data_IF_707783489105
#
_entry.id   IF_707783489105
#
_cell.length_a   1.000
_cell.length_b   1.000
_cell.length_c   1.000
_cell.angle_alpha   90.00
_cell.angle_beta   90.00
_cell.angle_gamma   90.00
#
_symmetry.space_group_name_H-M   'P 1'
#
loop_
_entity.id
_entity.type
_entity.pdbx_description
1 polymer ?
#
# COMPACT_ATOMS: atom_id res chain seq x y z
N UNK A 1 -6.64 -54.67 -18.17
CA UNK A 1 -5.54 -53.92 -18.86
C UNK A 1 -5.48 -52.08 -18.02
N UNK A 2 -4.09 -52.26 -17.26
CA UNK A 2 -3.83 -51.09 -16.30
C UNK A 2 -3.50 -50.00 -17.36
N UNK A 3 -4.45 -49.05 -16.94
CA UNK A 3 -3.73 -47.48 -17.25
C UNK A 3 -3.61 -46.53 -15.66
N UNK A 4 -2.95 -46.94 -15.14
CA UNK A 4 -2.00 -46.30 -13.94
C UNK A 4 -0.91 -45.67 -14.48
N UNK A 5 -0.04 -44.89 -15.45
CA UNK A 5 0.54 -43.92 -15.78
C UNK A 5 0.74 -42.53 -14.54
N UNK A 6 0.68 -42.63 -13.74
CA UNK A 6 0.61 -41.09 -12.62
C UNK A 6 1.41 -40.77 -13.82
N UNK A 7 0.83 -39.32 -14.46
CA UNK A 7 1.68 -38.58 -15.03
C UNK A 7 2.25 -37.60 -13.93
N UNK A 8 3.25 -38.05 -13.66
CA UNK A 8 4.70 -36.86 -12.23
C UNK A 8 4.26 -35.76 -12.53
N UNK A 9 3.14 -34.46 -12.19
CA UNK A 9 3.74 -33.27 -12.54
C UNK A 9 4.83 -32.87 -11.60
N UNK A 10 6.04 -32.51 -12.55
CA UNK A 10 7.23 -31.80 -11.72
C UNK A 10 6.93 -31.22 -10.59
N UNK A 11 7.54 -31.18 -9.39
CA UNK A 11 7.24 -30.05 -8.69
C UNK A 11 7.53 -29.02 -9.04
N UNK A 12 6.99 -27.36 -9.18
CA UNK A 12 7.58 -26.27 -9.23
C UNK A 12 8.99 -26.46 -8.73
N UNK A 13 9.28 -26.67 -7.84
CA UNK A 13 10.95 -26.52 -7.44
C UNK A 13 11.75 -27.17 -8.45
N UNK A 14 11.28 -28.58 -9.43
CA UNK A 14 12.06 -28.72 -10.48
C UNK A 14 12.39 -28.16 -11.86
N UNK A 15 11.04 -27.28 -12.16
CA UNK A 15 11.09 -26.37 -12.94
C UNK A 15 12.04 -25.28 -12.96
N UNK A 16 11.97 -24.47 -11.79
CA UNK A 16 13.27 -23.10 -11.47
C UNK A 16 14.37 -23.58 -11.94
N UNK A 17 15.12 -22.67 -12.82
CA UNK A 17 16.50 -22.90 -12.76
C UNK A 17 17.23 -22.86 -11.39
N UNK A 18 18.66 -23.40 -11.58
CA UNK A 18 19.66 -23.76 -10.32
C UNK A 18 19.83 -22.26 -9.49
N UNK A 19 19.74 -21.81 -10.61
CA UNK A 19 20.15 -19.71 -10.14
C UNK A 19 18.67 -19.50 -9.61
N UNK A 20 17.28 -19.71 -10.28
CA UNK A 20 16.20 -18.46 -9.30
C UNK A 20 16.10 -19.47 -7.97
N UNK A 21 16.40 -20.76 -8.33
CA UNK A 21 16.16 -21.30 -6.82
C UNK A 21 17.18 -20.78 -5.64
N UNK A 22 18.33 -20.33 -6.14
CA UNK A 22 19.42 -19.52 -5.01
C UNK A 22 19.19 -18.07 -4.76
N UNK A 23 18.71 -17.27 -5.60
CA UNK A 23 18.63 -15.67 -5.54
C UNK A 23 17.61 -15.32 -4.37
N UNK A 24 18.42 -14.42 -3.96
CA UNK A 24 17.45 -13.88 -2.65
C UNK A 24 17.01 -12.42 -2.96
N UNK A 25 15.81 -12.68 -2.51
CA UNK A 25 14.50 -11.85 -3.95
C UNK A 25 14.55 -10.29 -2.54
N UNK A 26 14.83 -9.23 -2.96
CA UNK A 26 14.71 -7.78 -2.88
C UNK A 26 13.55 -7.11 -3.75
N UNK A 27 13.28 -7.59 -4.42
CA UNK A 27 12.49 -6.39 -5.75
C UNK A 27 11.38 -6.54 -5.03
N UNK A 28 10.37 -6.86 -4.43
CA UNK A 28 9.25 -6.51 -3.78
C UNK A 28 8.88 -7.35 -2.20
N UNK A 29 8.10 -6.47 -1.80
CA UNK A 29 7.16 -6.65 -0.45
C UNK A 29 6.03 -8.02 -0.19
N UNK A 30 5.69 -8.56 -1.57
CA UNK A 30 4.44 -9.24 -1.18
C UNK A 30 4.95 -10.50 -2.28
N UNK A 31 6.68 -11.07 -2.20
CA UNK A 31 6.58 -12.28 -2.86
C UNK A 31 6.15 -13.56 -2.37
N UNK A 32 6.19 -13.64 -1.23
CA UNK A 32 5.75 -14.80 -0.16
C UNK A 32 4.33 -14.82 -0.30
N UNK A 33 3.53 -15.88 0.18
CA UNK A 33 2.59 -15.62 0.54
C UNK A 33 1.70 -15.21 1.33
N UNK A 34 1.20 -15.80 2.48
CA UNK A 34 0.71 -14.96 3.50
C UNK A 34 1.21 -15.79 5.47
N UNK A 35 1.32 -14.64 6.13
CA UNK A 35 1.86 -15.49 7.70
C UNK A 35 1.33 -16.35 7.95
N UNK A 36 2.29 -17.45 8.57
CA UNK A 36 1.83 -19.16 8.77
C UNK A 36 0.35 -18.63 9.58
N UNK A 37 0.39 -17.79 10.91
CA UNK A 37 -0.65 -17.58 11.17
C UNK A 37 -2.18 -17.78 10.77
N UNK A 38 -1.94 -16.76 9.48
CA UNK A 38 -3.12 -16.52 8.91
C UNK A 38 -3.60 -17.73 7.79
N UNK A 39 -2.77 -18.74 7.66
CA UNK A 39 -2.79 -20.08 7.07
C UNK A 39 -3.24 -21.30 7.84
N UNK A 40 -2.98 -21.13 8.85
CA UNK A 40 -3.23 -21.82 10.15
C UNK A 40 -4.86 -21.82 10.12
N UNK A 41 -5.36 -20.32 10.35
CA UNK A 41 -6.76 -19.80 10.86
C UNK A 41 -7.78 -19.87 9.66
N UNK A 42 -7.37 -19.92 8.38
CA UNK A 42 -7.71 -20.55 7.10
C UNK A 42 -7.63 -22.09 7.25
N UNK A 43 -6.83 -23.18 7.60
CA UNK A 43 -7.33 -24.42 7.79
C UNK A 43 -8.41 -25.11 9.07
N UNK A 44 -8.33 -24.24 10.10
CA UNK A 44 -8.96 -24.18 11.08
C UNK A 44 -10.48 -23.99 10.59
N UNK A 45 -10.84 -23.18 9.87
CA UNK A 45 -11.99 -22.73 9.47
C UNK A 45 -12.58 -22.90 7.72
N UNK A 46 -11.75 -23.70 7.60
CA UNK A 46 -12.21 -24.29 6.19
C UNK A 46 -13.65 -24.51 6.37
N UNK A 47 -14.05 -25.51 7.53
CA UNK A 47 -15.19 -26.26 7.39
C UNK A 47 -16.65 -25.42 7.46
N UNK A 48 -16.25 -23.88 7.74
CA UNK A 48 -17.49 -23.18 8.42
C UNK A 48 -18.09 -22.74 7.63
N UNK A 49 -19.54 -22.71 8.76
CA UNK A 49 -20.65 -22.42 7.34
C UNK A 49 -20.97 -20.78 7.70
N UNK A 50 -20.62 -20.08 7.04
CA UNK A 50 -20.69 -18.51 7.24
C UNK A 50 -21.76 -17.88 6.09
N UNK A 51 -21.87 -16.83 6.87
CA UNK A 51 -22.93 -15.90 5.97
C UNK A 51 -21.59 -15.57 4.84
N UNK A 52 -22.43 -15.27 3.80
CA UNK A 52 -21.56 -14.48 2.56
C UNK A 52 -21.33 -12.76 2.49
N UNK A 53 -20.56 -12.83 1.45
CA UNK A 53 -20.48 -11.29 1.15
C UNK A 53 -19.62 -10.29 2.72
N UNK A 54 -19.24 -10.77 3.08
CA UNK A 54 -18.48 -9.93 4.16
C UNK A 54 -18.89 -9.87 5.66
N UNK A 55 -20.64 -10.46 5.54
CA UNK A 55 -21.40 -10.19 6.41
C UNK A 55 -20.85 -11.44 7.78
N UNK A 56 -19.96 -11.97 7.52
CA UNK A 56 -19.72 -13.18 8.46
C UNK A 56 -18.78 -12.85 9.84
N UNK A 57 -19.14 -13.38 10.99
CA UNK A 57 -18.13 -13.11 12.00
C UNK A 57 -16.99 -12.77 12.15
N UNK A 58 -16.17 -13.50 11.19
CA UNK A 58 -14.29 -13.15 10.82
C UNK A 58 -14.52 -11.69 10.49
N UNK A 59 -15.26 -11.33 9.37
CA UNK A 59 -15.19 -10.23 9.00
C UNK A 59 -15.92 -8.93 10.17
N UNK A 60 -16.73 -8.97 11.01
CA UNK A 60 -17.27 -8.31 11.77
C UNK A 60 -16.51 -8.04 13.04
N UNK A 61 -15.47 -9.33 13.41
CA UNK A 61 -15.01 -9.12 14.69
C UNK A 61 -13.14 -8.38 14.32
N UNK A 62 -12.79 -8.69 12.73
CA UNK A 62 -11.69 -8.01 11.70
C UNK A 62 -12.16 -6.27 12.08
N UNK A 63 -13.41 -6.20 11.58
CA UNK A 63 -13.75 -4.63 11.79
C UNK A 63 -13.64 -3.92 13.08
N UNK A 64 -14.06 -5.01 14.28
CA UNK A 64 -14.10 -4.43 15.36
C UNK A 64 -13.05 -4.14 16.02
N UNK A 65 -11.77 -4.81 15.55
CA UNK A 65 -10.26 -4.86 15.57
C UNK A 65 -9.93 -3.59 15.40
N UNK A 66 -9.96 -3.50 13.82
CA UNK A 66 -9.86 -2.09 13.40
C UNK A 66 -9.98 -1.10 14.05
N UNK A 67 -11.77 -0.51 14.37
CA UNK A 67 -12.09 0.38 14.80
C UNK A 67 -11.52 0.46 16.07
N UNK A 68 -11.36 -0.77 16.93
CA UNK A 68 -10.72 -0.24 17.97
C UNK A 68 -8.89 0.12 18.28
N UNK A 69 -8.28 -0.41 17.40
CA UNK A 69 -6.83 0.18 16.92
C UNK A 69 -6.89 1.87 16.22
N UNK A 70 -8.13 1.95 15.76
CA UNK A 70 -8.50 3.50 15.05
C UNK A 70 -8.68 4.22 16.07
N UNK A 71 -9.74 3.57 17.52
CA UNK A 71 -9.89 4.57 18.25
C UNK A 71 -11.36 4.76 18.44
N UNK A 72 -12.19 4.66 17.10
CA UNK A 72 -13.02 5.10 16.99
C UNK A 72 -14.24 4.19 16.35
N UNK A 73 -15.28 4.34 17.11
CA UNK A 73 -16.81 3.42 16.67
C UNK A 73 -17.41 3.70 15.67
N UNK A 74 -17.68 4.68 15.20
CA UNK A 74 -18.25 5.64 14.15
C UNK A 74 -18.06 5.43 12.77
N UNK A 75 -16.36 4.70 12.53
CA UNK A 75 -15.97 4.51 11.55
C UNK A 75 -17.09 3.03 10.37
N UNK A 76 -16.73 2.65 9.12
CA UNK A 76 -17.29 1.78 8.75
C UNK A 76 -15.88 1.34 8.00
N UNK A 77 -15.98 0.14 8.19
CA UNK A 77 -14.57 -1.22 7.78
C UNK A 77 -15.10 -2.38 6.74
N UNK A 78 -14.91 -2.13 5.30
CA UNK A 78 -14.78 -2.94 4.18
C UNK A 78 -13.43 -3.40 3.44
N UNK A 79 -13.37 -4.96 3.14
CA UNK A 79 -12.34 -5.80 2.72
C UNK A 79 -12.40 -5.77 1.30
N UNK A 80 -11.34 -5.22 0.59
CA UNK A 80 -11.14 -5.63 -1.13
C UNK A 80 -10.03 -5.97 -0.94
N UNK A 81 -9.92 -6.78 -2.63
CA UNK A 81 -8.69 -7.69 -2.44
C UNK A 81 -7.45 -6.91 -3.15
N UNK A 82 -7.36 -5.38 -3.07
CA UNK A 82 -5.90 -5.09 -3.95
C UNK A 82 -6.51 -3.59 -3.70
N UNK A 83 -4.89 -2.92 -3.73
CA UNK A 83 -4.97 -1.44 -3.72
C UNK A 83 -5.51 -1.04 -4.83
N UNK A 84 -5.07 -1.26 -6.05
CA UNK A 84 -6.12 -0.48 -7.13
C UNK A 84 -7.46 -1.21 -7.02
N UNK A 85 -7.98 -2.11 -7.03
CA UNK A 85 -9.38 -1.97 -7.19
C UNK A 85 -9.79 -1.22 -5.71
N UNK A 86 -9.24 -0.88 -4.36
CA UNK A 86 -9.58 -0.55 -3.37
C UNK A 86 -9.19 1.26 -4.50
N UNK A 87 -8.70 1.57 -4.55
CA UNK A 87 -8.25 3.29 -5.10
C UNK A 87 -9.56 3.13 -6.44
N UNK A 88 -9.64 2.47 -7.61
CA UNK A 88 -10.87 2.87 -8.16
C UNK A 88 -12.35 2.58 -7.72
N UNK A 89 -12.42 1.77 -6.27
CA UNK A 89 -13.64 1.80 -5.68
C UNK A 89 -14.14 2.92 -4.99
N UNK A 90 -13.02 3.63 -4.11
CA UNK A 90 -13.44 4.84 -3.05
C UNK A 90 -13.33 6.14 -4.56
N UNK A 91 -12.70 5.97 -4.73
CA UNK A 91 -12.52 7.15 -6.09
C UNK A 91 -13.44 7.30 -7.01
N UNK A 92 -14.04 6.44 -7.66
CA UNK A 92 -15.30 6.32 -8.46
C UNK A 92 -16.96 6.23 -6.98
N UNK A 93 -16.72 5.87 -5.83
CA UNK A 93 -17.53 6.45 -5.20
C UNK A 93 -17.93 7.79 -4.89
N UNK A 94 -16.46 8.33 -4.85
CA UNK A 94 -16.76 10.09 -3.77
C UNK A 94 -17.38 10.79 -5.70
N UNK A 95 -16.26 10.76 -6.09
CA UNK A 95 -16.26 11.78 -7.88
C UNK A 95 -17.56 11.88 -8.48
N UNK A 96 -17.69 13.11 -8.42
CA UNK A 96 -19.57 13.15 -9.25
C UNK A 96 -18.25 13.45 -11.20
N UNK A 97 -18.89 12.88 -12.37
CA UNK A 97 -18.67 12.60 -13.43
C UNK A 97 -17.33 13.56 -13.87
N UNK A 98 -17.80 15.05 -13.77
CA UNK A 98 -16.95 16.25 -14.05
C UNK A 98 -15.73 16.48 -12.84
N UNK A 99 -15.47 15.20 -11.79
CA UNK A 99 -14.43 15.73 -11.00
C UNK A 99 -13.31 14.81 -11.49
N UNK A 100 -12.21 15.51 -10.60
CA UNK A 100 -10.66 14.73 -10.92
C UNK A 100 -10.17 14.56 -9.19
N UNK A 101 -9.37 14.02 -9.04
CA UNK A 101 -8.29 13.43 -8.24
C UNK A 101 -6.85 13.97 -8.27
N UNK A 102 -6.88 14.98 -7.40
CA UNK A 102 -5.46 15.27 -6.89
C UNK A 102 -4.32 14.58 -6.45
N UNK A 103 -3.74 14.07 -6.91
CA UNK A 103 -2.23 13.05 -7.11
C UNK A 103 -1.11 13.80 -6.92
N UNK A 104 -0.07 13.28 -6.28
CA UNK A 104 1.44 13.30 -6.54
C UNK A 104 1.92 13.04 -7.83
N UNK A 105 3.12 13.77 -8.55
CA UNK A 105 3.56 13.38 -9.70
C UNK A 105 4.01 12.06 -9.53
N UNK A 106 4.63 11.37 -8.49
CA UNK A 106 5.00 9.49 -8.44
C UNK A 106 3.94 8.92 -7.75
N UNK A 107 2.87 9.52 -7.04
CA UNK A 107 1.87 8.84 -6.56
C UNK A 107 1.23 7.65 -7.76
N UNK A 108 0.82 6.38 -6.97
CA UNK A 108 0.44 5.74 -7.61
C UNK A 108 -0.57 5.11 -8.61
N UNK A 109 -1.29 5.99 -8.45
CA UNK A 109 -2.55 6.55 -9.31
C UNK A 109 -1.99 6.90 -10.98
N UNK A 110 -1.23 7.47 -10.35
CA UNK A 110 -0.57 8.40 -12.05
C UNK A 110 0.43 6.99 -13.07
N UNK A 111 0.96 6.30 -12.12
CA UNK A 111 2.26 5.66 -12.74
C UNK A 111 1.95 4.41 -12.35
N UNK A 112 1.29 3.49 -11.77
CA UNK A 112 1.33 2.30 -11.64
C UNK A 112 -0.29 1.77 -11.44
N UNK A 113 -1.13 2.23 -11.91
CA UNK A 113 -2.63 1.33 -12.18
C UNK A 113 -2.79 1.85 -13.88
N UNK A 114 -2.09 1.61 -15.11
CA UNK A 114 -2.57 1.61 -15.94
C UNK A 114 -4.25 2.26 -16.57
N UNK A 115 -3.93 3.65 -15.86
CA UNK A 115 -5.14 4.46 -16.24
C UNK A 115 -6.43 3.56 -15.24
N UNK A 116 -6.52 3.12 -14.45
CA UNK A 116 -7.47 2.39 -13.57
C UNK A 116 -8.10 3.70 -13.36
N UNK A 117 -8.51 5.01 -13.01
CA UNK A 117 -8.91 5.82 -12.55
C UNK A 117 -9.27 6.48 -13.81
N UNK A 118 -8.89 6.81 -14.76
CA UNK A 118 -9.56 7.22 -15.99
C UNK A 118 -10.59 6.31 -16.52
N UNK A 119 -10.62 4.85 -16.26
CA UNK A 119 -11.78 3.89 -16.47
C UNK A 119 -12.86 4.32 -15.87
N UNK A 120 -12.53 4.78 -14.84
CA UNK A 120 -13.85 4.66 -13.86
C UNK A 120 -14.56 6.09 -14.16
N UNK A 121 -14.34 6.76 -15.80
CA UNK A 121 -14.76 8.43 -16.12
C UNK A 121 -13.83 9.72 -15.51
N UNK A 122 -12.77 9.39 -14.53
CA UNK A 122 -12.64 10.05 -13.63
C UNK A 122 -10.67 10.86 -14.07
N UNK A 123 -10.39 11.88 -13.99
CA UNK A 123 -8.73 12.82 -14.55
C UNK A 123 -8.52 12.66 -13.14
N UNK A 124 -6.92 11.93 -13.60
CA UNK A 124 -5.80 12.27 -12.25
C UNK A 124 -5.73 13.60 -12.47
N UNK A 125 -5.44 14.54 -11.20
CA UNK A 125 -4.72 15.44 -11.85
C UNK A 125 -3.35 15.30 -10.76
N UNK A 126 -2.50 15.80 -11.57
CA UNK A 126 -0.91 15.41 -11.51
C UNK A 126 -0.85 16.30 -10.73
N UNK A 127 -0.19 16.60 -9.89
CA UNK A 127 0.63 18.28 -8.53
C UNK A 127 2.29 17.58 -8.26
N UNK A 128 3.04 18.66 -8.48
CA UNK A 128 4.28 18.39 -8.36
C UNK A 128 4.72 18.00 -6.97
N UNK A 129 5.57 17.42 -6.41
CA UNK A 129 6.21 16.56 -4.99
C UNK A 129 7.46 17.42 -4.95
N UNK A 130 7.73 17.38 -3.24
CA UNK A 130 8.75 17.40 -2.89
C UNK A 130 9.58 16.57 -3.50
N UNK A 131 11.42 16.45 -3.35
CA UNK A 131 12.57 15.94 -3.79
C UNK A 131 12.28 14.46 -3.32
N UNK A 132 11.66 14.32 -2.40
CA UNK A 132 10.88 13.21 -1.83
C UNK A 132 9.54 12.39 -2.11
N UNK A 133 9.32 12.83 -3.00
CA UNK A 133 7.88 12.31 -3.22
C UNK A 133 6.44 12.79 -3.05
N UNK A 134 7.16 13.60 -1.43
CA UNK A 134 5.36 14.04 -0.72
C UNK A 134 4.93 15.43 -1.09
N UNK A 135 3.85 15.18 -1.36
CA UNK A 135 2.55 16.31 -1.88
C UNK A 135 2.17 17.00 -0.65
N UNK A 136 2.72 18.22 -0.97
CA UNK A 136 2.00 19.75 0.12
C UNK A 136 0.83 20.24 0.34
N UNK A 137 0.66 20.19 1.05
CA UNK A 137 -0.72 21.33 1.76
C UNK A 137 -0.46 23.01 0.50
N UNK A 138 0.36 23.26 0.66
CA UNK A 138 1.08 24.83 -0.41
C UNK A 138 0.66 24.02 -1.81
N UNK A 139 1.06 23.23 -2.74
CA UNK A 139 1.01 23.02 -3.64
C UNK A 139 -1.12 22.50 -4.20
N UNK A 140 -1.22 21.93 -2.64
CA UNK A 140 -2.67 21.55 -3.02
C UNK A 140 -3.69 22.87 -3.01
N UNK A 141 -3.25 23.52 -2.14
CA UNK A 141 -3.99 25.12 -2.32
C UNK A 141 -3.73 25.76 -3.02
N UNK A 142 -2.53 25.91 -4.16
CA UNK A 142 -2.02 26.51 -5.40
C UNK A 142 -3.21 26.07 -6.21
N UNK A 143 -3.15 24.79 -6.56
CA UNK A 143 -3.74 24.50 -8.06
C UNK A 143 -4.59 24.52 -7.59
N UNK A 144 -5.65 24.38 -6.37
CA UNK A 144 -7.13 24.81 -6.13
C UNK A 144 -7.53 26.13 -6.28
N UNK A 145 -6.51 27.29 -5.87
CA UNK A 145 -7.04 28.69 -6.01
C UNK A 145 -6.96 28.71 -7.55
N UNK A 146 -5.78 28.20 -8.33
CA UNK A 146 -5.57 28.26 -9.67
C UNK A 146 -6.63 28.16 -10.47
N UNK A 147 -7.27 26.63 -10.00
CA UNK A 147 -9.33 26.51 -10.97
C UNK A 147 -9.96 27.75 -11.20
N UNK A 148 -10.14 27.54 -9.54
CA UNK A 148 -11.42 28.84 -9.09
C UNK A 148 -11.05 29.89 -9.52
N UNK A 149 -9.82 30.40 -9.74
CA UNK A 149 -9.81 31.91 -10.02
C UNK A 149 -9.68 32.23 -11.57
N UNK A 150 -9.76 31.11 -12.56
CA UNK A 150 -9.74 30.83 -13.44
C UNK A 150 -11.18 30.98 -14.17
N UNK A 151 -11.29 32.50 -15.19
CA UNK A 151 -13.07 32.77 -15.58
C UNK A 151 -13.70 31.62 -16.36
N UNK A 152 -12.75 30.44 -17.04
CA UNK A 152 -13.06 29.79 -17.54
C UNK A 152 -12.88 28.61 -17.14
N UNK A 153 -13.09 28.60 -15.68
CA UNK A 153 -13.03 27.06 -14.91
C UNK A 153 -13.94 26.36 -15.27
N UNK A 154 -15.12 26.07 -15.12
CA UNK A 154 -16.04 25.64 -15.77
C UNK A 154 -15.95 24.35 -17.11
N UNK A 155 -14.87 25.02 -18.18
CA UNK A 155 -14.37 23.93 -19.36
C UNK A 155 -13.57 23.08 -18.95
N UNK A 156 -12.76 23.14 -17.23
CA UNK A 156 -11.96 22.22 -16.83
C UNK A 156 -12.62 21.46 -15.77
N UNK A 157 -11.75 20.26 -15.82
CA UNK A 157 -12.18 19.08 -14.67
C UNK A 157 -11.78 19.59 -13.19
N UNK A 158 -12.48 19.60 -12.36
CA UNK A 158 -13.10 20.46 -11.31
C UNK A 158 -12.56 19.29 -10.12
N UNK A 159 -11.57 19.90 -9.64
CA UNK A 159 -10.94 19.34 -8.19
C UNK A 159 -12.06 18.69 -7.10
N UNK A 160 -11.60 17.31 -6.97
CA UNK A 160 -13.16 16.89 -5.84
C UNK A 160 -12.52 15.62 -4.90
N UNK A 161 -11.07 15.37 -4.63
CA UNK A 161 -10.67 14.84 -3.72
C UNK A 161 -9.29 15.06 -3.54
N UNK A 162 -8.19 14.59 -2.43
CA UNK A 162 -6.68 14.42 -2.72
C UNK A 162 -6.57 13.17 -2.08
N UNK A 163 -5.86 12.71 -3.05
CA UNK A 163 -4.87 11.21 -2.96
C UNK A 163 -3.36 11.80 -2.26
N UNK A 164 -3.33 10.84 -1.21
CA UNK A 164 -1.85 10.68 -0.96
C UNK A 164 -1.69 9.21 -0.16
N UNK A 165 -0.04 8.98 -0.62
CA UNK A 165 0.51 7.29 -0.28
C UNK A 165 0.99 7.91 0.99
N UNK A 166 0.64 6.75 2.20
CA UNK A 166 1.34 6.85 3.54
C UNK A 166 1.77 5.07 3.47
N UNK A 167 3.19 4.68 3.22
CA UNK A 167 4.49 5.75 2.89
C UNK A 167 3.96 5.97 1.45
N UNK A 168 5.08 6.83 0.96
CA UNK A 168 4.84 7.29 -0.49
C UNK A 168 5.78 6.53 -1.04
N UNK A 169 5.50 6.27 -2.75
CA UNK A 169 6.33 5.65 -3.72
C UNK A 169 7.86 5.14 -3.39
N UNK A 170 8.58 6.54 -2.88
CA UNK A 170 9.73 6.75 -2.94
C UNK A 170 10.35 6.35 -1.32
N UNK A 171 9.39 5.38 -0.41
CA UNK A 171 9.52 4.83 0.70
C UNK A 171 9.61 5.68 2.08
N UNK A 172 8.96 7.51 1.91
CA UNK A 172 9.53 8.39 2.54
C UNK A 172 7.56 8.36 3.36
N UNK A 173 7.99 9.13 4.46
CA UNK A 173 6.71 8.93 5.22
C UNK A 173 5.87 10.66 5.48
N UNK A 174 4.91 10.93 5.67
CA UNK A 174 4.57 12.46 6.52
C UNK A 174 4.35 12.37 7.42
N UNK A 175 5.13 12.92 8.20
CA UNK A 175 4.79 13.56 9.73
C UNK A 175 3.27 14.16 9.47
N UNK A 176 3.26 13.77 11.42
CA UNK A 176 1.63 14.30 11.71
C UNK A 176 1.46 15.77 11.62
N UNK A 177 2.60 17.01 11.44
CA UNK A 177 2.25 18.39 10.80
C UNK A 177 2.04 18.48 9.43
N UNK A 178 2.77 17.39 8.68
CA UNK A 178 2.47 17.70 7.20
C UNK A 178 0.76 17.33 6.74
N UNK A 179 0.53 15.97 7.30
CA UNK A 179 -0.56 15.18 7.44
C UNK A 179 -1.86 16.28 7.82
N UNK A 180 -1.75 17.09 9.21
CA UNK A 180 -2.62 17.97 9.85
C UNK A 180 -2.66 19.01 8.92
N UNK A 181 -1.55 19.65 8.20
CA UNK A 181 -1.51 20.73 7.07
C UNK A 181 -2.80 20.29 5.96
N UNK A 182 -2.26 19.04 5.44
CA UNK A 182 -3.04 18.68 4.51
C UNK A 182 -4.60 18.33 5.03
N UNK A 183 -4.94 18.10 5.75
CA UNK A 183 -5.87 17.58 6.32
C UNK A 183 -6.91 19.24 6.63
N UNK A 184 -6.09 20.25 6.81
CA UNK A 184 -6.32 21.36 7.19
C UNK A 184 -6.93 21.80 5.52
N UNK A 185 -6.24 22.21 4.70
CA UNK A 185 -6.58 22.76 3.67
C UNK A 185 -7.40 21.44 3.00
N UNK A 186 -7.87 20.37 2.75
CA UNK A 186 -8.99 19.36 2.51
C UNK A 186 -9.74 19.98 2.92
N UNK A 187 -9.97 20.37 4.28
CA UNK A 187 -11.08 20.95 4.94
C UNK A 187 -11.69 22.09 4.49
N UNK A 188 -11.10 22.65 4.16
CA UNK A 188 -10.90 24.31 4.20
C UNK A 188 -11.36 24.26 2.64
N UNK A 189 -11.05 23.07 1.47
CA UNK A 189 -11.30 23.28 0.32
C UNK A 189 -12.22 22.54 -0.14
N UNK A 190 -13.41 21.70 1.15
CA UNK A 190 -14.23 20.58 1.15
C UNK A 190 -13.93 19.56 0.10
N UNK A 191 -12.81 19.30 0.08
CA UNK A 191 -11.95 18.36 -0.74
C UNK A 191 -11.78 17.12 0.50
N UNK A 192 -12.00 16.17 -0.13
CA UNK A 192 -12.40 14.58 0.97
C UNK A 192 -10.57 13.87 0.76
N UNK A 193 -10.28 13.93 1.70
CA UNK A 193 -8.87 13.27 1.90
C UNK A 193 -8.77 11.85 2.07
N UNK A 194 -8.53 11.40 0.88
CA UNK A 194 -8.15 9.62 0.71
C UNK A 194 -6.35 9.49 0.85
N UNK A 195 -6.29 8.41 2.13
CA UNK A 195 -4.52 7.77 2.45
C UNK A 195 -4.78 6.39 1.70
N UNK A 196 -3.74 6.60 1.05
CA UNK A 196 -3.48 5.12 0.28
C UNK A 196 -2.83 4.43 1.07
N UNK A 197 -3.28 3.28 2.16
CA UNK A 197 -2.30 2.71 3.18
C UNK A 197 -1.84 1.55 2.75
N UNK A 198 -1.38 1.05 1.60
CA UNK A 198 -0.69 0.03 0.86
C UNK A 198 0.44 -0.60 1.75
N UNK A 199 1.11 0.23 2.02
CA UNK A 199 2.36 0.35 3.27
C UNK A 199 2.13 1.23 4.37
N UNK A 200 1.37 1.10 5.04
CA UNK A 200 0.68 1.92 6.10
C UNK A 200 1.32 1.62 7.23
N UNK A 201 1.55 0.14 7.69
CA UNK A 201 1.87 -0.33 8.42
C UNK A 201 3.33 -0.36 8.57
N UNK A 202 4.00 0.13 7.57
CA UNK A 202 5.58 0.36 7.76
C UNK A 202 6.11 1.50 7.89
N UNK A 203 4.90 2.41 7.47
CA UNK A 203 4.78 4.02 7.98
C UNK A 203 4.76 4.25 9.32
N UNK A 204 3.89 3.66 9.85
CA UNK A 204 3.32 4.02 11.59
C UNK A 204 4.96 2.78 12.11
N UNK A 205 5.58 1.71 11.78
CA UNK A 205 6.71 0.76 12.63
C UNK A 205 7.89 1.58 12.18
N UNK A 206 7.89 2.79 11.59
CA UNK A 206 9.53 3.42 11.22
C UNK A 206 9.59 3.90 12.59
N UNK A 207 11.16 4.35 12.27
CA UNK A 207 11.82 4.71 13.82
C UNK A 207 11.77 6.35 13.86
N UNK A 208 11.19 7.20 13.15
CA UNK A 208 10.95 8.45 13.15
C UNK A 208 9.53 8.83 12.96
N UNK A 209 8.61 7.74 13.12
CA UNK A 209 7.06 8.05 12.96
C UNK A 209 6.35 8.91 14.23
N UNK A 210 5.83 9.77 14.07
CA UNK A 210 5.68 10.64 15.04
C UNK A 210 3.60 10.60 15.25
N UNK A 211 3.29 9.80 14.50
CA UNK A 211 1.67 9.78 14.02
C UNK A 211 1.60 8.66 14.40
N UNK A 212 0.00 8.16 14.89
CA UNK A 212 -0.89 6.44 14.76
C UNK A 212 -1.56 6.38 13.89
N UNK A 213 -2.06 4.98 14.20
CA UNK A 213 -3.11 4.77 13.28
C UNK A 213 -4.29 5.76 13.63
N UNK A 214 -4.94 5.90 15.08
CA UNK A 214 -5.71 6.69 15.16
C UNK A 214 -5.27 8.24 14.77
N UNK A 215 -4.74 8.82 14.65
CA UNK A 215 -4.22 10.13 14.37
C UNK A 215 -4.85 10.40 12.30
N UNK A 216 -4.31 9.20 11.74
CA UNK A 216 -4.80 8.90 10.82
C UNK A 216 -6.11 8.73 10.46
N UNK A 217 -6.89 7.88 11.65
CA UNK A 217 -8.56 7.97 11.51
C UNK A 217 -9.14 9.39 11.80
N UNK A 218 -8.18 10.32 12.73
CA UNK A 218 -8.50 11.70 12.81
C UNK A 218 -8.75 12.82 11.61
N UNK A 219 -7.70 12.52 10.68
CA UNK A 219 -7.39 13.42 9.89
C UNK A 219 -7.98 13.13 8.49
N UNK A 220 -8.33 11.83 7.71
CA UNK A 220 -8.43 11.25 6.79
C UNK A 220 -9.57 11.18 6.84
N UNK A 221 -10.65 11.18 5.64
CA UNK A 221 -11.45 11.38 5.30
C UNK A 221 -12.28 9.71 4.85
N UNK A 222 -11.40 9.33 4.23
CA UNK A 222 -10.90 7.29 4.02
C UNK A 222 -9.67 7.47 3.73
N UNK A 223 -9.39 6.53 4.48
CA UNK A 223 -7.79 5.28 4.08
C UNK A 223 -8.43 4.05 4.03
N UNK A 224 -7.02 3.03 3.76
CA UNK A 224 -6.90 1.75 3.86
C UNK A 224 -5.84 1.57 4.49
N UNK A 225 -6.30 0.27 5.27
CA UNK A 225 -4.90 -0.12 5.48
C UNK A 225 -4.50 -1.80 5.47
N UNK A 226 -2.70 -1.53 4.38
CA UNK A 226 -2.75 -2.80 3.45
C UNK A 226 -2.62 -3.58 4.19
N UNK A 227 -2.84 -4.79 3.85
CA UNK A 227 -2.57 -6.55 4.13
C UNK A 227 -1.74 -6.99 3.21
N UNK A 228 -2.17 -7.03 1.71
CA UNK A 228 -1.80 -7.94 0.77
C UNK A 228 0.18 -7.94 1.15
N UNK A 229 0.40 -6.43 1.28
CA UNK A 229 2.17 -6.53 1.71
C UNK A 229 2.79 -6.50 3.02
N UNK A 230 1.61 -6.67 3.78
CA UNK A 230 1.89 -6.66 5.61
C UNK A 230 1.27 -7.90 6.14
N UNK A 231 1.52 -9.28 5.53
CA UNK A 231 1.66 -10.61 5.60
C UNK A 231 0.81 -11.33 5.35
N UNK A 232 -0.82 -10.41 5.12
CA UNK A 232 -1.37 -11.04 4.27
C UNK A 232 -1.83 -11.40 2.94
N UNK A 233 -2.32 -12.87 2.38
CA UNK A 233 -2.15 -13.47 0.78
C UNK A 233 -2.27 -12.38 0.22
N UNK A 234 -3.77 -11.72 0.19
CA UNK A 234 -3.91 -10.69 -0.57
C UNK A 234 -5.01 -9.22 0.37
N UNK A 235 -5.75 -8.44 0.18
CA UNK A 235 -6.70 -7.82 0.91
C UNK A 235 -6.10 -6.47 1.64
N UNK A 236 -6.98 -5.53 1.65
CA UNK A 236 -7.01 -4.33 1.89
C UNK A 236 -8.55 -3.84 2.43
N UNK A 237 -8.34 -3.18 3.82
CA UNK A 237 -9.23 -2.87 4.43
C UNK A 237 -9.41 -1.41 4.60
N UNK A 238 -9.95 -1.03 3.68
CA UNK A 238 -10.77 0.35 3.53
C UNK A 238 -11.94 0.70 4.73
N UNK A 239 -11.39 2.12 5.27
CA UNK A 239 -12.15 3.07 6.85
C UNK A 239 -12.68 3.83 5.95
N UNK A 240 -13.75 3.95 6.18
CA UNK A 240 -14.58 5.28 6.08
C UNK A 240 -14.89 6.22 6.95
N UNK A 241 -14.29 7.35 7.11
CA UNK A 241 -14.56 8.17 8.69
C UNK A 241 -15.88 9.25 8.37
N UNK A 242 -15.41 9.55 7.20
CA UNK A 242 -16.41 10.68 6.78
C UNK A 242 -17.99 10.26 6.61
N UNK A 243 -18.64 10.60 7.24
CA UNK A 243 -20.87 9.58 7.26
C UNK A 243 -20.92 10.19 5.93
N UNK A 244 -20.64 11.26 4.93
CA UNK A 244 -21.35 11.72 4.15
C UNK A 244 -20.75 10.37 2.91
N UNK A 245 -19.22 9.77 3.28
CA UNK A 245 -19.11 8.88 2.22
C UNK A 245 -19.20 7.78 2.53
N UNK A 246 -20.62 7.07 3.35
CA UNK A 246 -20.51 5.98 3.49
C UNK A 246 -22.18 5.53 3.00
N UNK A 247 -22.84 6.35 2.43
CA UNK A 247 -24.35 5.68 2.18
C UNK A 247 -23.54 5.09 0.43
N UNK A 248 -24.65 3.57 0.53
CA UNK A 248 -24.05 3.01 -0.97
C UNK A 248 -23.04 2.66 -0.85
N UNK A 249 -21.98 2.69 -0.67
CA UNK A 249 -20.55 2.16 -0.75
C UNK A 249 -20.53 0.69 -0.86
N UNK A 250 -21.46 -0.06 -0.23
CA UNK A 250 -21.61 -1.25 -0.66
C UNK A 250 -22.01 -1.70 -1.82
N UNK A 251 -23.02 -0.61 -2.66
CA UNK A 251 -23.50 -0.90 -4.01
C UNK A 251 -22.07 -0.88 -5.00
N UNK A 252 -21.37 0.19 -4.44
CA UNK A 252 -19.94 0.57 -5.29
C UNK A 252 -19.00 -0.87 -5.71
N UNK A 253 -18.79 -1.32 -3.83
CA UNK A 253 -17.83 -2.51 -3.76
C UNK A 253 -18.84 -3.82 -4.76
N UNK A 254 -20.07 -3.89 -5.11
CA UNK A 254 -20.71 -4.81 -5.89
C UNK A 254 -20.59 -4.75 -7.22
N UNK A 255 -20.70 -3.28 -7.59
CA UNK A 255 -21.00 -2.95 -9.02
C UNK A 255 -19.31 -3.48 -9.35
N UNK A 256 -18.25 -2.82 -8.68
CA UNK A 256 -16.60 -2.87 -9.17
C UNK A 256 -16.15 -4.59 -9.13
N UNK A 257 -16.68 -5.28 -8.55
CA UNK A 257 -16.81 -6.73 -8.86
C UNK A 257 -16.12 -6.98 -7.37
N UNK A 258 -15.85 -6.57 -6.24
CA UNK A 258 -15.19 -6.70 -5.35
C UNK A 258 -15.67 -7.10 -3.92
N UNK A 259 -16.96 -7.61 -4.18
CA UNK A 259 -18.07 -7.66 -3.26
C UNK A 259 -17.83 -9.45 -3.34
N UNK A 260 -16.77 -10.63 -2.52
CA UNK A 260 -16.80 -11.76 -2.46
C UNK A 260 -17.76 -12.75 -1.85
N UNK A 261 -18.14 -13.51 -2.43
CA UNK A 261 -18.97 -14.25 -2.50
C UNK A 261 -18.73 -15.34 -0.77
N UNK A 262 -17.29 -15.96 -0.65
CA UNK A 262 -16.84 -16.04 0.49
C UNK A 262 -15.65 -14.90 1.36
N UNK A 263 -16.48 -13.44 1.48
CA UNK A 263 -16.17 -12.13 2.09
C UNK A 263 -15.00 -12.61 3.10
N UNK A 264 -15.13 -14.19 4.41
CA UNK A 264 -14.56 -14.43 5.50
C UNK A 264 -12.82 -14.68 4.86
N UNK A 265 -12.91 -15.06 3.74
CA UNK A 265 -11.20 -15.35 3.42
C UNK A 265 -10.65 -13.88 3.55
N UNK A 266 -11.33 -12.89 3.64
CA UNK A 266 -10.54 -11.17 3.72
C UNK A 266 -10.46 -11.15 5.34
N UNK A 267 -11.74 -11.20 5.92
CA UNK A 267 -11.80 -10.77 7.11
C UNK A 267 -11.24 -11.87 7.83
N UNK A 268 -10.81 -13.08 8.06
CA UNK A 268 -9.86 -14.06 8.88
C UNK A 268 -8.33 -13.21 8.72
N UNK A 269 -8.30 -12.82 7.41
CA UNK A 269 -6.70 -12.37 7.56
C UNK A 269 -6.59 -11.25 8.09
N UNK A 270 -6.96 -10.25 8.25
CA UNK A 270 -7.40 -8.71 9.12
C UNK A 270 -7.42 -8.85 10.05
N UNK A 271 -8.59 -10.12 10.64
CA UNK A 271 -9.14 -10.38 12.11
C UNK A 271 -7.81 -11.01 12.96
N UNK A 272 -6.52 -12.10 11.78
CA UNK A 272 -5.40 -12.73 12.39
C UNK A 272 -4.20 -11.29 12.79
N UNK A 273 -4.28 -10.87 11.78
CA UNK A 273 -3.12 -9.50 11.99
C UNK A 273 -3.36 -8.16 13.05
N UNK A 274 -4.57 -8.35 12.86
CA UNK A 274 -4.98 -7.22 14.09
C UNK A 274 -5.58 -7.84 15.47
N UNK A 275 -5.55 -9.10 16.00
CA UNK A 275 -5.27 -10.20 16.94
C UNK A 275 -3.61 -10.07 17.64
N UNK A 276 -3.69 -9.44 18.78
CA UNK A 276 -2.64 -9.56 19.42
C UNK A 276 -1.69 -8.42 18.38
N UNK A 277 -1.98 -7.53 17.69
CA UNK A 277 -1.14 -6.23 17.43
C UNK A 277 -0.31 -7.07 16.31
N UNK A 278 -0.15 -8.30 15.67
CA UNK A 278 0.23 -9.10 14.74
C UNK A 278 1.17 -7.92 13.60
N UNK A 279 -0.09 -7.39 13.06
CA UNK A 279 0.59 -6.75 12.11
C UNK A 279 1.35 -5.24 12.07
N UNK A 280 1.73 -5.40 13.38
CA UNK A 280 2.67 -3.92 13.78
C UNK A 280 3.84 -4.38 14.13
N UNK A 281 3.76 -5.67 14.42
CA UNK A 281 5.10 -6.92 14.61
C UNK A 281 5.51 -6.81 13.70
N UNK A 282 4.68 -7.60 12.48
CA UNK A 282 5.42 -7.85 10.93
C UNK A 282 6.06 -6.66 9.86
N UNK A 283 5.53 -5.00 10.47
CA UNK A 283 5.43 -4.05 10.12
C UNK A 283 7.15 -4.02 10.33
N UNK A 284 6.97 -3.97 11.82
CA UNK A 284 8.27 -3.53 12.67
C UNK A 284 9.59 -4.40 12.40
N UNK A 285 9.13 -5.59 11.77
CA UNK A 285 10.49 -6.49 11.73
C UNK A 285 10.66 -6.05 9.71
N UNK A 286 10.13 -5.80 8.81
CA UNK A 286 10.44 -5.60 7.81
C UNK A 286 11.50 -4.11 7.78
N UNK A 287 11.09 -2.79 8.58
CA UNK A 287 11.46 -1.48 8.46
C UNK A 287 12.89 -2.24 9.00
N UNK A 288 13.10 -3.17 10.42
CA UNK A 288 14.25 -2.99 10.84
C UNK A 288 15.51 -3.84 9.66
N UNK A 289 15.21 -4.72 8.90
CA UNK A 289 15.44 -5.82 8.06
C UNK A 289 15.95 -4.47 7.04
N UNK A 290 15.06 -3.43 6.47
CA UNK A 290 15.15 -2.66 5.96
C UNK A 290 16.46 -1.34 6.27
N UNK A 291 16.59 -1.11 7.48
CA UNK A 291 17.07 -0.27 8.29
C UNK A 291 18.61 -1.08 7.90
N UNK A 292 18.46 -2.49 8.45
CA UNK A 292 20.11 -3.28 8.61
C UNK A 292 20.77 -3.29 6.88
N UNK A 293 19.99 -3.07 5.51
CA UNK A 293 20.24 -3.32 3.89
C UNK A 293 20.74 -1.56 3.75
N UNK A 294 20.63 -0.72 4.33
CA UNK A 294 20.67 0.72 4.52
C UNK A 294 21.97 0.99 4.82
N UNK A 295 22.00 0.62 6.39
CA UNK A 295 23.49 0.70 6.86
C UNK A 295 24.45 0.38 6.25
N UNK A 296 24.20 -1.05 6.24
CA UNK A 296 25.40 -1.93 5.22
C UNK A 296 26.32 -0.80 3.89
N UNK A 297 24.83 -0.56 3.14
CA UNK A 297 25.04 0.51 1.81
C UNK A 297 26.04 1.71 2.69
N UNK A 298 25.63 2.70 3.31
CA UNK A 298 26.20 3.88 3.84
C UNK A 298 27.30 3.10 4.73
N UNK A 299 27.43 2.26 5.39
CA UNK A 299 29.16 1.72 5.84
C UNK A 299 30.16 1.89 4.35
N UNK A 300 29.80 1.18 3.19
CA UNK A 300 30.68 1.13 2.29
C UNK A 300 30.60 2.49 1.35
N UNK A 301 29.75 3.49 1.84
CA UNK A 301 30.15 5.02 1.78
C UNK A 301 28.23 5.17 0.28
N UNK A 302 28.20 4.49 0.15
CA UNK A 302 26.72 4.31 -1.13
C UNK A 302 25.97 5.37 -0.40
N UNK A 303 25.49 6.14 -1.60
CA UNK A 303 24.61 7.17 -1.21
C UNK A 303 23.30 6.68 -1.21
N UNK A 304 22.41 6.89 -0.49
CA UNK A 304 20.56 6.79 -0.66
C UNK A 304 20.02 7.88 -1.53
N UNK A 305 19.46 7.73 -1.92
CA UNK A 305 18.41 8.51 -3.32
C UNK A 305 17.76 8.98 -2.72
N UNK A 306 17.06 8.61 -1.42
CA UNK A 306 15.61 9.19 -0.56
C UNK A 306 15.92 8.88 0.91
N UNK A 307 15.80 9.71 1.77
CA UNK A 307 16.15 9.11 3.14
C UNK A 307 14.74 8.47 3.91
N UNK A 308 14.54 7.20 3.20
CA UNK A 308 13.47 6.21 3.46
C UNK A 308 13.85 5.29 5.10
N UNK A 309 12.96 5.38 5.95
CA UNK A 309 13.24 4.68 7.22
C UNK A 309 12.13 3.75 7.15
N UNK A 310 11.37 3.01 6.19
CA UNK A 310 10.55 1.86 5.82
C UNK A 310 11.41 1.12 5.14
N UNK A 311 10.20 -0.13 5.05
CA UNK A 311 10.47 -1.25 4.14
C UNK A 311 11.21 -1.19 2.89
N UNK A 312 11.55 0.02 2.46
CA UNK A 312 11.73 0.18 0.37
C UNK A 312 13.64 1.25 0.95
N UNK A 313 14.71 0.66 0.38
CA UNK A 313 15.46 1.18 0.34
C UNK A 313 16.17 1.55 -1.34
N UNK A 314 16.77 2.91 -1.12
CA UNK A 314 16.85 2.97 -2.86
C UNK A 314 18.62 3.47 -2.80
N UNK A 315 19.74 2.67 -2.71
CA UNK A 315 21.02 3.10 -3.06
C UNK A 315 21.11 3.20 -4.31
N UNK A 316 22.36 4.05 -4.65
CA UNK A 316 23.23 4.64 -5.82
C UNK A 316 24.00 3.51 -6.07
N UNK A 317 23.87 2.99 -6.73
CA UNK A 317 25.28 1.88 -6.68
C UNK A 317 25.88 2.07 -7.70
N UNK A 318 27.14 2.19 -8.03
CA UNK A 318 28.01 2.02 -9.54
C UNK A 318 27.67 0.67 -10.30
N UNK A 319 27.55 1.32 -11.13
CA UNK A 319 26.96 0.39 -12.47
C UNK A 319 27.22 -1.77 -12.12
N UNK A 320 29.41 -1.18 -12.06
CA UNK A 320 29.68 -2.40 -11.77
C UNK A 320 29.44 -3.36 -10.59
N UNK A 321 29.33 -3.04 -9.61
CA UNK A 321 28.80 -3.25 -8.34
C UNK A 321 27.14 -3.50 -8.65
N UNK A 322 26.43 -2.74 -8.92
CA UNK A 322 25.04 -3.72 -9.20
C UNK A 322 24.76 -4.64 -10.24
N UNK A 323 25.89 -4.48 -11.10
CA UNK A 323 25.95 -6.07 -11.75
C UNK A 323 26.26 -7.13 -11.33
N UNK A 324 27.11 -7.12 -10.10
CA UNK A 324 27.68 -7.88 -9.23
C UNK A 324 26.64 -8.84 -8.08
N UNK A 325 26.06 -7.69 -7.65
CA UNK A 325 25.27 -7.71 -6.50
C UNK A 325 23.55 -8.67 -7.34
N UNK A 326 23.26 -8.26 -8.65
CA UNK A 326 22.36 -8.78 -9.40
C UNK A 326 22.76 -10.56 -9.73
N UNK A 327 24.06 -11.30 -9.42
CA UNK A 327 24.08 -12.56 -9.79
C UNK A 327 23.98 -13.23 -8.82
N UNK A 328 23.34 -12.99 -7.41
CA UNK A 328 22.95 -13.14 -6.34
C UNK A 328 21.47 -12.93 -5.77
N UNK A 329 21.70 -11.09 -5.83
CA UNK A 329 20.57 -10.80 -5.40
C UNK A 329 19.43 -9.99 -6.41
N UNK A 330 17.67 -10.25 -5.86
CA UNK A 330 17.03 -9.32 -6.90
C UNK A 330 16.25 -8.65 -6.40
N UNK A 331 16.86 -7.53 -7.21
CA UNK A 331 16.33 -5.86 -6.82
C UNK A 331 15.69 -5.42 -8.17
N UNK A 332 15.14 -3.75 -7.37
CA UNK A 332 14.56 -3.67 -8.47
C UNK A 332 15.04 -2.18 -9.11
N UNK A 333 14.87 -2.02 -10.53
CA UNK A 333 15.93 -0.59 -11.33
C UNK A 333 15.25 0.37 -10.74
N UNK A 334 15.44 1.22 -10.32
CA UNK A 334 14.88 2.51 -9.96
C UNK A 334 15.22 3.89 -10.98
N UNK A 335 16.37 4.42 -11.23
CA UNK A 335 16.37 5.43 -12.10
C UNK A 335 18.07 5.38 -12.54
N UNK A 336 18.40 5.93 -13.46
CA UNK A 336 20.10 6.25 -13.70
C UNK A 336 20.24 7.93 -13.35
N UNK A 337 21.63 7.30 -12.18
CA UNK A 337 22.03 8.73 -12.17
C UNK A 337 23.54 8.85 -12.74
N UNK A 338 23.64 9.43 -13.39
CA UNK A 338 24.32 9.75 -14.53
C UNK A 338 24.57 8.69 -15.27
N UNK A 339 26.15 8.79 -15.97
CA UNK A 339 26.49 7.79 -16.76
C UNK A 339 27.23 6.38 -15.83
N UNK A 340 27.21 6.82 -14.90
CA UNK A 340 28.13 5.45 -13.93
C UNK A 340 27.30 4.83 -12.84
N UNK A 341 26.65 5.26 -12.29
CA UNK A 341 25.50 5.18 -11.21
C UNK A 341 24.04 4.93 -11.74
N UNK A 342 23.28 3.51 -10.95
CA UNK A 342 21.82 3.75 -10.86
C UNK A 342 21.62 3.50 -9.49
N UNK A 343 20.39 4.24 -9.53
CA UNK A 343 19.32 3.84 -8.41
C UNK A 343 18.72 1.96 -8.54
N UNK A 344 18.46 2.05 -7.62
CA UNK A 344 18.36 0.34 -7.30
C UNK A 344 17.17 0.57 -5.99
N UNK A 345 16.15 -0.04 -6.05
CA UNK A 345 15.03 -0.06 -4.84
C UNK A 345 15.22 -1.63 -4.31
N UNK A 346 15.85 -1.79 -2.85
CA UNK A 346 15.63 -2.86 -2.19
C UNK A 346 14.36 -2.74 -1.19
N UNK A 347 13.19 -4.15 -1.58
CA UNK A 347 12.50 -4.34 -0.38
C UNK A 347 12.58 -5.51 0.70
N UNK A 348 12.15 -4.79 2.24
CA UNK A 348 11.78 -6.20 2.50
C UNK A 348 9.98 -6.34 3.16
N UNK A 349 10.42 -7.53 3.64
CA UNK A 349 8.84 -7.63 3.75
C UNK A 349 9.21 -8.71 5.03
N UNK A 350 7.68 -8.71 5.59
CA UNK A 350 7.40 -9.46 6.72
C UNK A 350 8.02 -10.68 6.79
N UNK A 351 8.08 -11.45 5.58
CA UNK A 351 9.25 -12.77 5.09
C UNK A 351 10.43 -12.82 5.22
N UNK A 352 11.28 -11.68 5.02
CA UNK A 352 12.35 -11.47 5.11
C UNK A 352 13.32 -11.87 5.92
N UNK A 353 14.54 -12.83 5.56
CA UNK A 353 15.27 -13.55 6.94
C UNK A 353 16.65 -12.62 6.91
N UNK A 354 16.81 -12.56 8.61
CA UNK A 354 17.84 -12.18 8.47
C UNK A 354 19.04 -11.82 8.28
N UNK A 355 19.03 -13.63 8.45
CA UNK A 355 20.70 -14.38 7.40
C UNK A 355 20.58 -13.79 6.72
N UNK A 356 19.33 -13.84 5.52
CA UNK A 356 20.02 -12.91 3.67
C UNK A 356 20.30 -11.71 3.67
N UNK A 357 19.91 -10.67 4.77
CA UNK A 357 19.92 -9.55 4.63
C UNK A 357 21.70 -9.61 5.10
N UNK A 358 22.27 -10.28 6.38
CA UNK A 358 23.44 -10.21 6.76
C UNK A 358 24.61 -10.65 5.95
N UNK A 359 23.87 -12.00 4.63
CA UNK A 359 24.87 -12.21 3.63
C UNK A 359 25.15 -11.07 2.64
N UNK A 360 24.36 -9.65 2.45
CA UNK A 360 24.39 -8.73 1.29
C UNK A 360 25.58 -7.45 1.89
#
# INVERSE_FOLDING_TARGET
MKIEEKMKVPTLSALLSERERKMIRFECDYAEGMHPRILERLVETNMEQTAGYGEDSHCERAAALIKQACGREDIDVHFLVGGTQTNLTVIGSILRPYQGVFCADTGHLNVHETGAIEATGHKVIVLPTTADGRLTAAEIRKAYEAHWNDATHEHMVQPGMVYISQSTEDGTAYTKAELEEISAICRKCELPLFIDGARLGYALAAEDCDHTLQDIARLADVFYIGGTKVGAMMGEAVVIVNPALKKDFRYIIKNRGAMLAKGRLLGIQFETLFEDGLYFQVAKHADKMAMQIRNAFEEKGIKMLFDSKTNQQFPILPNKMMEKLAEKYAFSFWCKVGDAHTAVRFCTSWATKEENVAEL
#
